data_IF_558218221230
#
_entry.id   IF_558218221230
#
_cell.length_a   1.000
_cell.length_b   1.000
_cell.length_c   1.000
_cell.angle_alpha   90.00
_cell.angle_beta   90.00
_cell.angle_gamma   90.00
#
_symmetry.space_group_name_H-M   'P 1'
#
loop_
_entity.id
_entity.type
_entity.pdbx_description
1 polymer ?
#
# COMPACT_ATOMS: atom_id res chain seq x y z
N UNK A 1 15.33 27.33 38.66
CA UNK A 1 14.28 26.97 37.58
C UNK A 1 13.67 25.77 37.77
N UNK A 2 12.40 26.37 37.83
CA UNK A 2 11.30 25.01 38.10
C UNK A 2 11.66 24.10 36.34
N UNK A 3 11.86 22.78 36.76
CA UNK A 3 12.21 21.81 35.10
C UNK A 3 10.46 21.20 35.57
N UNK A 4 9.69 22.46 34.33
CA UNK A 4 8.40 21.80 34.05
C UNK A 4 8.69 20.37 33.41
N UNK A 5 8.17 19.53 34.25
CA UNK A 5 7.99 17.80 34.06
C UNK A 5 7.11 18.01 33.16
N UNK A 6 7.34 17.59 32.06
CA UNK A 6 6.29 17.34 31.06
C UNK A 6 5.71 16.82 31.45
N UNK A 7 4.72 16.45 31.30
CA UNK A 7 3.24 14.94 31.67
C UNK A 7 3.49 14.33 30.37
N UNK A 8 3.94 13.04 30.60
CA UNK A 8 4.17 12.55 29.51
C UNK A 8 2.81 11.98 28.73
N UNK A 9 2.55 11.77 27.63
CA UNK A 9 1.30 11.59 26.72
C UNK A 9 1.36 10.09 27.33
N UNK A 10 -0.27 9.53 27.93
CA UNK A 10 -0.63 8.48 28.30
C UNK A 10 -1.51 7.42 27.13
N UNK A 11 -1.21 6.43 27.17
CA UNK A 11 -2.23 5.54 25.87
C UNK A 11 -3.93 5.50 26.45
N UNK A 12 -4.35 4.95 25.18
CA UNK A 12 -6.07 5.13 25.51
C UNK A 12 -6.05 3.97 25.66
N UNK A 13 -6.48 3.63 27.30
CA UNK A 13 -6.57 1.87 27.46
C UNK A 13 -7.45 1.23 27.00
N UNK A 14 -7.93 0.08 26.75
CA UNK A 14 -8.55 -0.56 26.27
C UNK A 14 -9.25 -0.98 24.85
N UNK A 15 -8.40 0.40 23.69
CA UNK A 15 -8.43 0.32 22.32
C UNK A 15 -7.62 -0.61 21.52
N UNK A 16 -7.93 -1.48 20.16
CA UNK A 16 -7.40 -2.30 19.48
C UNK A 16 -7.25 -1.63 18.31
N UNK A 17 -6.00 -1.88 17.37
CA UNK A 17 -5.65 -2.00 16.23
C UNK A 17 -7.14 -1.75 15.08
N UNK A 18 -7.53 -1.07 14.35
CA UNK A 18 -8.72 -0.87 13.33
C UNK A 18 -8.56 -2.51 12.17
N UNK A 19 -7.09 -2.49 12.22
CA UNK A 19 -7.02 -3.81 11.14
C UNK A 19 -6.30 -4.63 11.87
N UNK A 20 -6.24 -6.17 11.36
CA UNK A 20 -5.61 -7.47 11.84
C UNK A 20 -3.60 -6.86 11.59
N UNK A 21 -3.01 -7.35 12.29
CA UNK A 21 -1.28 -6.62 12.60
C UNK A 21 -0.64 -6.56 10.86
N UNK A 22 -0.45 -7.74 10.55
CA UNK A 22 -0.58 -7.75 8.82
C UNK A 22 -0.32 -7.29 7.88
N UNK A 23 -1.95 -6.09 7.79
CA UNK A 23 -2.20 -5.07 7.19
C UNK A 23 -1.48 -3.57 7.42
N UNK A 24 -1.06 -3.88 8.51
CA UNK A 24 0.36 -2.22 8.93
C UNK A 24 1.70 -3.00 8.47
N UNK A 25 1.92 -4.22 8.16
CA UNK A 25 2.97 -4.23 7.63
C UNK A 25 3.08 -4.16 6.06
N UNK A 26 4.25 -3.92 5.78
CA UNK A 26 4.74 -3.32 4.13
C UNK A 26 6.04 -2.05 4.75
N UNK A 27 6.35 -1.41 2.55
CA UNK A 27 7.35 -0.82 2.70
C UNK A 27 6.91 0.37 2.69
N UNK A 28 7.13 1.46 3.37
CA UNK A 28 6.36 2.79 2.76
C UNK A 28 7.52 3.94 2.64
N UNK A 29 7.34 4.86 1.83
CA UNK A 29 8.52 5.88 1.26
C UNK A 29 8.19 7.24 1.52
N UNK A 30 9.06 7.46 1.90
CA UNK A 30 9.21 9.38 1.61
C UNK A 30 9.99 9.84 0.74
N UNK A 31 9.72 10.65 -0.37
CA UNK A 31 10.69 11.06 -1.23
C UNK A 31 12.55 11.86 -0.86
N UNK A 32 11.82 12.61 0.24
CA UNK A 32 13.39 13.35 1.26
C UNK A 32 13.98 12.27 2.21
N UNK A 33 12.88 11.06 2.97
CA UNK A 33 13.32 10.86 3.99
C UNK A 33 13.83 8.90 3.46
N UNK A 34 13.29 8.58 2.50
CA UNK A 34 13.67 7.08 2.18
C UNK A 34 12.34 6.20 2.42
N UNK A 35 12.56 4.87 2.82
CA UNK A 35 11.95 4.17 3.06
C UNK A 35 11.92 3.37 4.68
N UNK A 36 10.72 3.57 5.37
CA UNK A 36 10.18 2.20 6.61
C UNK A 36 10.42 1.18 5.97
N UNK A 37 10.35 0.22 6.06
CA UNK A 37 10.37 -1.10 6.27
C UNK A 37 9.52 -1.93 7.71
N UNK A 38 8.44 -2.14 7.37
CA UNK A 38 7.43 -2.71 8.50
C UNK A 38 7.27 -4.20 8.16
N UNK A 39 7.49 -5.05 9.19
CA UNK A 39 7.65 -6.47 9.30
C UNK A 39 6.75 -7.38 10.20
N UNK A 40 5.63 -8.16 10.37
CA UNK A 40 5.17 -8.93 11.04
C UNK A 40 5.77 -9.81 11.55
N UNK A 41 6.81 -10.22 12.65
CA UNK A 41 7.51 -10.54 12.62
C UNK A 41 6.57 -11.60 14.63
N UNK A 42 6.26 -13.06 14.25
CA UNK A 42 5.65 -13.86 14.58
C UNK A 42 4.30 -13.00 15.36
N UNK A 43 3.84 -12.15 16.46
CA UNK A 43 2.96 -11.41 16.91
C UNK A 43 3.75 -9.53 16.99
N UNK A 44 4.55 -9.34 16.47
CA UNK A 44 4.41 -8.16 16.76
C UNK A 44 5.31 -7.35 15.67
N UNK A 45 4.64 -6.43 15.32
CA UNK A 45 5.62 -5.13 14.43
C UNK A 45 6.97 -4.99 14.53
N UNK A 46 7.81 -4.85 13.58
CA UNK A 46 9.05 -4.77 13.97
C UNK A 46 9.44 -3.67 12.39
N UNK A 47 9.87 -2.37 13.07
CA UNK A 47 10.21 -1.22 11.76
C UNK A 47 11.82 -1.22 11.98
N UNK A 48 11.81 -1.31 10.65
CA UNK A 48 13.38 -0.80 10.22
C UNK A 48 13.34 0.68 9.44
N UNK A 49 14.09 1.50 9.67
CA UNK A 49 14.10 2.65 9.11
C UNK A 49 16.01 3.62 9.46
N UNK A 50 16.41 3.34 8.21
CA UNK A 50 17.96 3.23 7.80
C UNK A 50 18.66 2.46 8.77
N UNK A 51 19.49 2.98 10.05
CA UNK A 51 20.26 1.76 10.65
C UNK A 51 19.27 1.35 12.19
N UNK A 52 18.25 1.94 12.51
CA UNK A 52 17.30 1.93 13.18
C UNK A 52 16.06 0.34 13.00
N UNK A 53 16.43 -0.46 14.27
CA UNK A 53 15.66 -1.82 13.99
C UNK A 53 14.84 -1.65 15.33
N UNK A 54 13.16 -1.69 15.37
CA UNK A 54 12.94 -2.21 16.87
C UNK A 54 11.58 -2.44 16.77
N UNK A 55 11.02 -3.43 17.74
CA UNK A 55 9.59 -3.53 17.74
C UNK A 55 8.44 -2.57 17.83
N UNK A 56 7.38 -2.70 17.20
CA UNK A 56 6.23 -1.79 17.41
C UNK A 56 5.63 -2.50 18.66
N UNK A 57 5.08 -1.52 19.43
CA UNK A 57 4.11 -2.51 21.01
C UNK A 57 2.86 -1.07 20.11
N UNK A 58 1.70 -2.01 20.33
CA UNK A 58 0.66 -0.91 20.86
C UNK A 58 -0.12 0.08 21.14
N UNK A 59 -0.06 1.53 21.49
CA UNK A 59 -0.63 2.21 22.14
C UNK A 59 -1.93 2.28 21.84
N UNK A 60 -2.54 3.15 20.94
CA UNK A 60 -3.89 2.93 21.31
C UNK A 60 -3.96 2.88 19.52
N UNK A 61 -5.58 2.83 19.34
CA UNK A 61 -6.01 2.93 17.86
C UNK A 61 -5.08 2.08 17.10
N UNK A 62 -4.84 2.94 16.05
CA UNK A 62 -4.18 2.51 14.72
C UNK A 62 -2.81 3.29 14.74
N UNK A 63 -2.31 3.75 16.13
CA UNK A 63 -1.19 4.29 16.92
C UNK A 63 -0.09 3.16 17.42
N UNK A 64 0.63 3.04 16.87
CA UNK A 64 2.49 2.15 17.61
C UNK A 64 3.71 2.75 18.13
N UNK A 65 3.99 2.72 19.30
CA UNK A 65 5.17 3.11 19.65
C UNK A 65 6.47 2.53 19.36
N UNK A 66 7.74 2.92 19.18
CA UNK A 66 8.60 2.32 18.99
C UNK A 66 9.49 2.95 19.93
N UNK A 67 10.35 2.30 20.40
CA UNK A 67 11.82 2.59 21.42
C UNK A 67 13.17 2.78 20.63
N UNK A 68 13.76 3.45 20.30
CA UNK A 68 15.14 3.75 20.54
C UNK A 68 15.67 3.62 21.25
N UNK A 69 16.60 2.39 21.31
CA UNK A 69 17.75 2.54 22.26
C UNK A 69 19.17 3.50 22.30
N UNK A 70 19.38 3.44 21.41
CA UNK A 70 20.36 4.27 20.99
C UNK A 70 19.95 5.83 21.66
N UNK A 71 19.10 6.74 21.77
CA UNK A 71 18.77 7.92 22.45
C UNK A 71 17.63 8.06 23.75
N UNK A 72 17.60 6.54 24.07
CA UNK A 72 16.98 6.45 24.94
C UNK A 72 15.15 7.11 24.62
N UNK A 73 14.57 6.98 23.71
CA UNK A 73 13.37 7.45 22.94
C UNK A 73 11.86 7.05 22.47
N UNK A 74 11.10 7.11 23.15
CA UNK A 74 9.75 6.68 22.25
C UNK A 74 9.54 7.50 21.44
N UNK A 75 8.87 7.21 19.88
CA UNK A 75 8.44 7.41 19.08
C UNK A 75 6.98 6.94 18.87
N UNK A 76 5.87 8.10 18.86
CA UNK A 76 4.56 7.48 17.87
C UNK A 76 4.70 7.28 16.74
N UNK A 77 3.86 6.14 16.18
CA UNK A 77 3.83 6.17 14.68
C UNK A 77 2.58 5.86 14.43
N UNK A 78 2.04 7.01 13.70
CA UNK A 78 0.16 6.92 13.24
C UNK A 78 0.29 5.83 11.87
N UNK A 79 -0.83 5.40 11.88
CA UNK A 79 -1.16 4.55 10.65
C UNK A 79 -2.59 5.21 10.10
N UNK A 80 -2.80 5.75 8.52
CA UNK A 80 -3.70 6.16 8.36
C UNK A 80 -4.32 5.29 7.24
N UNK A 81 -5.46 5.12 7.04
CA UNK A 81 -6.04 3.84 6.18
C UNK A 81 -6.91 4.80 4.86
N UNK A 82 -7.13 4.52 4.03
CA UNK A 82 -7.42 5.15 2.51
C UNK A 82 -8.89 4.82 2.85
N UNK A 83 -9.77 5.66 1.84
CA UNK A 83 -11.66 5.37 1.94
C UNK A 83 -11.65 3.84 1.06
N UNK A 84 -10.83 3.18 1.11
CA UNK A 84 -11.34 1.73 1.04
C UNK A 84 -11.16 0.62 2.09
N UNK A 85 -10.92 1.65 3.12
CA UNK A 85 -9.98 0.60 4.67
C UNK A 85 -8.81 0.14 4.47
N UNK A 86 -8.22 0.82 4.09
CA UNK A 86 -6.54 0.03 3.11
C UNK A 86 -5.58 0.97 3.85
N UNK A 87 -4.44 0.54 4.64
CA UNK A 87 -3.08 1.65 5.71
C UNK A 87 -2.37 1.64 3.94
N UNK A 88 -2.72 3.15 3.78
CA UNK A 88 -1.96 3.90 3.38
C UNK A 88 -0.64 4.50 3.05
N UNK A 89 -0.57 4.84 4.62
CA UNK A 89 0.39 5.66 5.00
C UNK A 89 0.73 6.00 6.39
N UNK A 90 2.18 5.97 6.50
CA UNK A 90 2.61 6.12 8.89
C UNK A 90 2.84 7.18 8.42
N UNK A 91 2.79 7.96 9.91
CA UNK A 91 2.99 8.94 10.10
C UNK A 91 4.26 8.87 11.19
N UNK A 92 5.37 9.41 11.15
CA UNK A 92 6.21 9.63 12.18
C UNK A 92 6.84 11.23 12.66
N UNK A 93 7.10 11.59 14.00
CA UNK A 93 7.22 13.03 14.68
C UNK A 93 8.98 12.96 14.46
N UNK A 94 9.63 12.66 13.26
CA UNK A 94 10.98 12.58 12.84
C UNK A 94 11.73 14.41 12.74
N UNK A 95 10.69 15.60 12.64
CA UNK A 95 11.84 16.81 13.19
C UNK A 95 10.87 17.54 14.18
N UNK A 96 11.82 17.89 15.34
CA UNK A 96 11.05 18.14 16.87
C UNK A 96 10.56 19.69 16.71
N UNK A 97 11.24 20.45 15.28
CA UNK A 97 10.70 21.71 15.12
C UNK A 97 9.92 21.73 14.19
N UNK A 98 8.80 20.75 14.02
CA UNK A 98 7.72 20.79 13.10
C UNK A 98 6.69 19.71 13.95
N UNK A 99 5.57 20.47 13.90
CA UNK A 99 3.94 19.91 14.47
C UNK A 99 3.59 18.82 14.12
N UNK A 100 3.54 18.62 12.72
CA UNK A 100 3.09 17.50 11.65
C UNK A 100 4.01 16.25 11.45
N UNK A 101 3.87 15.18 11.44
CA UNK A 101 4.39 13.90 11.27
C UNK A 101 4.93 13.83 9.97
N UNK A 102 5.79 13.54 9.21
CA UNK A 102 6.26 12.77 8.07
C UNK A 102 5.78 12.10 7.25
N UNK A 103 5.15 12.07 6.88
CA UNK A 103 4.13 10.75 6.13
C UNK A 103 4.76 10.01 4.88
N UNK A 104 4.95 8.90 4.93
CA UNK A 104 5.53 7.98 4.46
C UNK A 104 4.65 7.56 3.71
N UNK A 105 4.20 6.95 2.12
CA UNK A 105 3.27 6.29 1.47
C UNK A 105 3.57 4.88 1.34
N UNK A 106 2.80 4.10 1.68
CA UNK A 106 2.67 2.74 1.38
C UNK A 106 2.70 2.34 -0.07
N UNK A 107 4.58 1.51 -0.25
CA UNK A 107 4.45 1.09 -1.71
C UNK A 107 3.28 -0.15 -1.74
N UNK A 108 3.07 -0.31 -3.16
CA UNK A 108 2.70 -1.61 -3.77
C UNK A 108 3.43 -2.82 -3.34
N UNK A 109 2.99 -3.98 -3.26
CA UNK A 109 4.11 -5.35 -3.65
C UNK A 109 4.86 -5.26 -4.56
N UNK A 110 6.28 -5.63 -4.41
CA UNK A 110 7.48 -5.31 -5.76
C UNK A 110 7.09 -6.76 -6.60
N UNK A 111 6.20 -7.69 -6.09
CA UNK A 111 5.67 -8.55 -7.39
C UNK A 111 4.93 -8.01 -8.23
N UNK A 112 4.08 -6.77 -8.44
CA UNK A 112 3.31 -6.21 -9.00
C UNK A 112 4.10 -5.31 -10.10
N UNK A 113 5.27 -5.58 -9.81
CA UNK A 113 6.46 -4.69 -10.68
C UNK A 113 7.09 -6.14 -11.06
N UNK A 114 7.66 -6.78 -11.34
CA UNK A 114 8.26 -7.77 -11.75
C UNK A 114 7.94 -8.62 -13.01
N UNK A 115 8.79 -8.54 -14.08
CA UNK A 115 8.53 -9.02 -15.40
C UNK A 115 7.95 -10.59 -15.39
N UNK A 116 8.07 -11.50 -14.84
CA UNK A 116 7.55 -12.67 -15.19
C UNK A 116 6.09 -12.37 -14.41
N UNK A 117 5.32 -11.94 -13.45
CA UNK A 117 4.25 -11.85 -13.06
C UNK A 117 3.60 -10.72 -13.90
N UNK A 118 4.05 -9.51 -14.47
CA UNK A 118 3.49 -8.71 -15.61
C UNK A 118 3.27 -9.46 -16.97
N UNK A 119 3.92 -10.43 -16.81
CA UNK A 119 3.69 -11.23 -18.16
C UNK A 119 2.46 -11.92 -18.39
N UNK A 120 2.16 -12.40 -16.95
CA UNK A 120 0.89 -13.23 -17.07
C UNK A 120 -0.65 -12.49 -17.26
N UNK A 121 0.11 -10.82 -16.74
CA UNK A 121 -1.64 -10.25 -17.09
C UNK A 121 -1.76 -9.74 -18.71
N UNK A 122 -0.29 -9.67 -19.43
CA UNK A 122 -0.55 -9.27 -20.76
C UNK A 122 -1.32 -10.26 -22.07
N UNK A 123 -2.28 -9.30 -22.50
CA UNK A 123 -2.98 -10.31 -23.85
C UNK A 123 -3.95 -9.35 -23.76
N UNK A 124 -5.35 -9.71 -25.04
CA UNK A 124 -6.28 -9.34 -25.20
C UNK A 124 -7.69 -10.28 -24.31
N UNK A 125 -8.07 -9.34 -23.82
CA UNK A 125 -9.92 -9.68 -23.00
C UNK A 125 -11.18 -8.58 -23.58
N UNK A 126 -11.73 -10.29 -24.05
CA UNK A 126 -13.36 -9.62 -24.54
C UNK A 126 -14.19 -9.27 -23.23
N UNK A 127 -14.65 -8.29 -23.38
CA UNK A 127 -15.74 -7.31 -22.29
C UNK A 127 -16.99 -7.45 -23.86
N UNK A 128 -17.93 -8.64 -23.73
CA UNK A 128 -19.48 -8.03 -24.91
C UNK A 128 -18.87 -7.81 -25.84
N UNK A 129 -17.66 -8.53 -26.70
CA UNK A 129 -17.48 -8.33 -28.18
C UNK A 129 -16.11 -6.89 -28.13
N UNK A 130 -16.24 -6.42 -27.40
CA UNK A 130 -15.01 -5.48 -26.74
C UNK A 130 -14.12 -6.04 -26.51
N UNK A 131 -12.71 -5.63 -27.45
CA UNK A 131 -11.47 -6.29 -27.18
C UNK A 131 -10.61 -5.48 -26.39
N UNK A 132 -10.15 -5.41 -25.35
CA UNK A 132 -9.63 -4.35 -24.40
C UNK A 132 -7.91 -5.18 -24.14
N UNK A 133 -6.86 -4.10 -24.63
CA UNK A 133 -5.90 -4.89 -24.89
C UNK A 133 -5.11 -4.30 -23.57
N UNK A 134 -4.82 -5.35 -22.92
CA UNK A 134 -3.33 -5.08 -21.77
C UNK A 134 -1.78 -5.88 -22.04
N UNK A 135 -0.81 -4.75 -22.44
CA UNK A 135 0.67 -4.79 -23.15
C UNK A 135 1.32 -3.73 -22.71
N UNK A 136 2.84 -3.94 -22.63
CA UNK A 136 4.04 -3.42 -21.76
C UNK A 136 4.08 -2.38 -23.16
N UNK A 137 4.14 -0.85 -22.66
CA UNK A 137 4.79 0.20 -23.25
C UNK A 137 5.15 1.25 -22.28
N UNK A 138 6.65 1.22 -23.24
CA UNK A 138 7.30 2.43 -22.67
C UNK A 138 8.03 2.10 -21.14
N UNK A 139 8.14 0.73 -20.89
CA UNK A 139 8.72 0.52 -19.32
C UNK A 139 6.80 0.66 -18.44
N UNK A 140 5.72 0.30 -18.66
CA UNK A 140 4.67 0.23 -18.59
C UNK A 140 3.53 -0.44 -18.70
N UNK A 141 2.84 -0.65 -17.71
CA UNK A 141 1.50 -1.58 -18.17
C UNK A 141 0.29 -0.78 -18.59
N UNK A 142 -0.11 -0.99 -19.47
CA UNK A 142 -1.11 -0.05 -20.08
C UNK A 142 -2.13 -1.12 -20.97
N UNK A 143 -3.76 0.02 -20.14
CA UNK A 143 -4.59 -0.95 -20.98
C UNK A 143 -5.50 0.21 -21.79
N UNK A 144 -5.72 -0.81 -22.86
CA UNK A 144 -6.20 -0.08 -24.18
C UNK A 144 -7.73 -0.86 -24.25
N UNK A 145 -8.47 0.29 -24.32
CA UNK A 145 -9.99 0.41 -24.16
C UNK A 145 -10.36 0.82 -25.78
N UNK A 146 -11.34 0.06 -26.90
CA UNK A 146 -11.30 1.14 -28.00
C UNK A 146 -12.36 2.28 -27.62
N UNK A 147 -12.18 3.32 -28.15
CA UNK A 147 -12.89 4.07 -28.32
C UNK A 147 -12.40 5.36 -26.82
N UNK A 148 -11.21 4.84 -26.19
CA UNK A 148 -10.61 5.68 -25.04
C UNK A 148 -9.35 5.70 -25.45
N UNK A 149 -9.05 6.87 -25.01
CA UNK A 149 -7.64 6.56 -24.71
C UNK A 149 -6.92 5.81 -23.97
N UNK A 150 -5.76 5.10 -24.41
CA UNK A 150 -4.73 4.25 -23.42
C UNK A 150 -4.24 4.80 -21.80
N UNK A 151 -4.55 4.00 -20.91
CA UNK A 151 -4.60 3.89 -19.43
C UNK A 151 -3.51 3.23 -18.69
N UNK A 152 -2.01 4.04 -18.29
CA UNK A 152 -1.53 3.41 -17.43
C UNK A 152 -2.09 2.83 -16.39
N UNK A 153 -1.76 1.92 -15.95
CA UNK A 153 -1.92 0.70 -15.04
C UNK A 153 -1.10 0.75 -14.01
N UNK A 154 -0.87 1.41 -12.65
CA UNK A 154 -0.20 1.54 -11.41
C UNK A 154 -0.59 0.48 -10.55
N UNK A 155 0.82 -0.29 -10.14
CA UNK A 155 0.61 -1.49 -9.22
C UNK A 155 -0.26 -0.24 -7.88
N UNK A 156 -1.05 -1.60 -7.21
CA UNK A 156 -1.31 -1.31 -5.74
C UNK A 156 -1.96 -2.12 -4.31
N UNK A 157 -2.50 -3.08 -5.14
CA UNK A 157 -2.83 -4.31 -4.02
C UNK A 157 -2.81 -6.44 -4.67
N UNK A 158 -2.48 -6.87 -4.17
CA UNK A 158 -2.62 -8.19 -4.67
C UNK A 158 -2.55 -8.24 -5.96
N UNK A 159 -3.12 -8.28 -7.01
CA UNK A 159 -3.91 -8.36 -7.93
C UNK A 159 -4.29 -7.61 -8.89
N UNK A 160 -4.69 -6.14 -7.65
CA UNK A 160 -5.15 -4.96 -8.77
C UNK A 160 -4.01 -3.78 -8.93
N UNK A 161 -4.58 -3.10 -9.72
CA UNK A 161 -4.06 -1.84 -10.29
C UNK A 161 -4.90 -0.92 -10.51
N UNK A 162 -4.69 0.16 -10.06
CA UNK A 162 -5.36 1.48 -10.42
C UNK A 162 -5.01 1.85 -11.54
N UNK A 163 -6.31 2.95 -12.56
CA UNK A 163 -5.94 3.32 -13.86
C UNK A 163 -5.54 4.68 -13.37
N UNK A 164 -4.65 5.08 -13.72
CA UNK A 164 -3.33 6.39 -13.61
C UNK A 164 -4.84 7.67 -14.17
N UNK A 165 -4.16 8.66 -13.04
CA UNK A 165 -5.29 10.18 -13.29
C UNK A 165 -6.62 9.97 -12.67
N UNK A 166 -7.02 8.59 -12.71
CA UNK A 166 -8.65 8.44 -12.82
C UNK A 166 -8.87 7.88 -11.03
N UNK A 167 -9.64 8.36 -10.29
CA UNK A 167 -9.89 8.32 -9.13
C UNK A 167 -11.33 7.28 -8.94
N UNK A 168 -11.04 6.44 -8.11
CA UNK A 168 -12.45 5.28 -8.24
C UNK A 168 -12.11 4.63 -9.06
N UNK A 169 -11.01 4.28 -10.00
CA UNK A 169 -10.84 3.33 -11.14
C UNK A 169 -9.98 2.82 -11.23
N UNK A 170 -10.18 1.15 -11.50
CA UNK A 170 -8.81 0.17 -11.00
C UNK A 170 -8.97 -1.81 -12.01
N UNK A 171 -8.55 -2.00 -11.91
CA UNK A 171 -8.45 -3.33 -12.48
C UNK A 171 -7.90 -4.06 -11.34
N UNK A 172 -8.87 -5.68 -11.72
CA UNK A 172 -8.40 -7.03 -10.51
C UNK A 172 -7.95 -7.66 -12.03
N UNK A 173 -6.85 -8.38 -11.63
CA UNK A 173 -6.75 -9.73 -12.66
C UNK A 173 -6.99 -10.95 -11.90
N UNK A 174 -7.34 -12.43 -12.76
CA UNK A 174 -7.97 -12.97 -11.63
C UNK A 174 -7.10 -14.03 -12.42
N UNK A 175 -6.17 -14.64 -11.67
CA UNK A 175 -5.64 -15.49 -11.76
C UNK A 175 -5.69 -17.16 -11.52
N UNK A 176 -5.92 -17.82 -12.08
CA UNK A 176 -6.83 -19.13 -11.69
C UNK A 176 -5.67 -20.38 -11.45
N UNK A 177 -5.64 -21.04 -10.47
CA UNK A 177 -4.41 -21.95 -9.71
C UNK A 177 -4.51 -23.10 -11.69
N UNK A 178 -3.06 -22.92 -11.52
CA UNK A 178 -2.96 -24.02 -12.55
C UNK A 178 -2.49 -23.26 -14.14
N UNK A 179 -3.36 -21.96 -14.06
CA UNK A 179 -2.88 -21.35 -15.35
C UNK A 179 -1.74 -19.96 -15.21
N UNK A 180 -1.16 -19.96 -16.25
CA UNK A 180 0.37 -18.96 -16.19
C UNK A 180 0.03 -17.55 -16.58
N UNK A 181 -1.47 -17.58 -17.08
CA UNK A 181 -1.93 -16.36 -17.51
C UNK A 181 -3.32 -15.98 -16.92
N UNK A 182 -3.79 -14.51 -16.70
CA UNK A 182 -4.78 -14.37 -15.58
C UNK A 182 -6.21 -14.59 -16.44
N UNK A 183 -6.99 -15.13 -16.45
CA UNK A 183 -8.31 -15.70 -16.99
C UNK A 183 -8.82 -14.73 -17.33
N UNK A 184 -9.17 -13.67 -16.27
CA UNK A 184 -10.02 -12.28 -16.24
C UNK A 184 -9.40 -11.34 -16.17
N UNK A 185 -9.84 -9.97 -16.44
CA UNK A 185 -9.73 -8.79 -15.70
C UNK A 185 -11.12 -7.81 -15.39
N UNK A 186 -10.97 -7.81 -14.14
CA UNK A 186 -12.28 -7.06 -13.88
C UNK A 186 -12.15 -5.54 -13.63
N UNK A 187 -13.09 -4.50 -14.71
CA UNK A 187 -12.99 -3.15 -14.10
C UNK A 187 -14.14 -2.72 -13.10
N UNK A 188 -13.18 -2.04 -12.16
CA UNK A 188 -13.89 -1.73 -11.12
C UNK A 188 -13.55 0.27 -11.26
N UNK A 189 -15.44 0.45 -11.90
CA UNK A 189 -15.42 1.64 -12.07
C UNK A 189 -16.24 2.15 -11.29
N UNK A 190 -16.89 3.52 -10.59
CA UNK A 190 -18.01 3.96 -9.81
C UNK A 190 -19.65 3.25 -10.55
N UNK A 191 -19.66 3.23 -11.24
CA UNK A 191 -21.23 3.00 -12.09
C UNK A 191 -20.95 1.38 -12.33
N UNK A 192 -19.91 0.31 -11.78
CA UNK A 192 -20.23 -0.80 -11.50
C UNK A 192 -18.85 -1.61 -12.05
N UNK A 193 -19.27 -3.04 -11.92
CA UNK A 193 -17.74 -3.80 -12.06
C UNK A 193 -18.30 -4.39 -13.26
N UNK A 194 -16.85 -4.50 -13.98
CA UNK A 194 -17.80 -5.49 -15.17
C UNK A 194 -15.86 -6.17 -15.57
N UNK A 195 -16.42 -7.46 -16.00
CA UNK A 195 -15.71 -8.97 -16.09
C UNK A 195 -15.50 -9.13 -17.83
N UNK A 196 -14.39 -9.29 -18.11
CA UNK A 196 -13.81 -9.26 -19.44
C UNK A 196 -12.75 -10.46 -19.30
N UNK A 197 -13.53 -11.60 -20.12
CA UNK A 197 -13.05 -13.08 -20.23
C UNK A 197 -11.36 -13.03 -21.48
N UNK A 198 -10.43 -13.34 -20.74
CA UNK A 198 -9.14 -13.67 -21.51
C UNK A 198 -9.86 -13.92 -23.16
N UNK A 199 -8.92 -13.93 -24.31
CA UNK A 199 -9.34 -14.10 -25.75
C UNK A 199 -8.38 -15.38 -25.87
N UNK A 200 -8.31 -16.78 -26.18
CA UNK A 200 -7.36 -17.21 -26.97
C UNK A 200 -6.62 -16.99 -27.76
#
# INVERSE_FOLDING_TARGET
EEEEKKEEAKPIPNTLPSHPLKDYAGQFEHPAYGKIDIELKADSLHLKFNAFEFPLKHWHYDVFQGHILEFDQDILFTFYSNKDGIIEKVGAPLEASMPEDILFTKLPPDVLSDQAYINQLLGAYDLKGLTITIDWQGGKLMATVPGQPPYELEPYKEHWFKLKGLNGYSVEFILEKGQEKAAQVKFHQPNGIFAAQRKE
#
